data_IF_549483151696
#
_entry.id   IF_549483151696
#
_cell.length_a   1.000
_cell.length_b   1.000
_cell.length_c   1.000
_cell.angle_alpha   90.00
_cell.angle_beta   90.00
_cell.angle_gamma   90.00
#
_symmetry.space_group_name_H-M   'P 1'
#
loop_
_entity.id
_entity.type
_entity.pdbx_description
1 polymer ?
#
# COMPACT_ATOMS: atom_id res chain seq x y z
N UNK A 1 -10.52 -29.82 17.27
CA UNK A 1 -9.52 -28.95 16.17
C UNK A 1 -9.36 -29.16 14.71
N UNK A 2 -9.66 -30.56 14.44
CA UNK A 2 -9.29 -31.42 13.03
C UNK A 2 -10.36 -30.97 12.42
N UNK A 3 -11.52 -30.42 12.28
CA UNK A 3 -12.95 -29.59 11.84
C UNK A 3 -12.37 -28.16 11.25
N UNK A 4 -11.89 -27.60 12.08
CA UNK A 4 -11.34 -26.30 12.64
C UNK A 4 -10.12 -26.08 11.23
N UNK A 5 -9.44 -26.89 11.07
CA UNK A 5 -8.26 -26.74 10.24
C UNK A 5 -8.61 -27.85 8.80
N UNK A 6 -9.84 -28.52 8.63
CA UNK A 6 -10.31 -28.16 7.31
C UNK A 6 -11.00 -27.93 6.96
N UNK A 7 -11.88 -26.86 7.86
CA UNK A 7 -12.62 -25.77 6.89
C UNK A 7 -11.82 -24.77 6.71
N UNK A 8 -11.13 -24.33 7.59
CA UNK A 8 -9.70 -23.11 7.59
C UNK A 8 -9.08 -23.63 5.95
N UNK A 9 -8.53 -24.65 5.49
CA UNK A 9 -8.01 -25.56 4.28
C UNK A 9 -8.94 -24.97 3.35
N UNK A 10 -10.04 -25.66 3.53
CA UNK A 10 -11.08 -25.62 2.00
C UNK A 10 -11.44 -24.04 1.79
N UNK A 11 -11.39 -23.24 2.54
CA UNK A 11 -11.76 -21.68 2.29
C UNK A 11 -10.85 -20.95 1.90
N UNK A 12 -9.57 -21.07 2.13
CA UNK A 12 -8.30 -20.41 2.16
C UNK A 12 -8.05 -21.11 0.59
N UNK A 13 -8.06 -22.44 -0.13
CA UNK A 13 -8.04 -22.30 -1.34
C UNK A 13 -9.22 -21.86 -1.85
N UNK A 14 -10.42 -21.55 -0.96
CA UNK A 14 -11.25 -20.73 -2.47
C UNK A 14 -11.42 -19.47 -2.15
N UNK A 15 -10.40 -18.35 -1.14
CA UNK A 15 -9.87 -17.16 -1.33
C UNK A 15 -8.72 -17.14 -2.29
N UNK A 16 -7.95 -17.76 -2.28
CA UNK A 16 -6.92 -17.81 -3.31
C UNK A 16 -7.46 -17.74 -5.12
N UNK A 17 -8.45 -19.10 -5.32
CA UNK A 17 -9.43 -19.03 -6.49
C UNK A 17 -10.11 -17.98 -6.86
N UNK A 18 -10.68 -17.24 -5.95
CA UNK A 18 -11.63 -16.23 -6.16
C UNK A 18 -10.78 -15.00 -6.83
N UNK A 19 -8.88 -14.88 -6.83
CA UNK A 19 -8.44 -13.95 -7.48
C UNK A 19 -7.56 -14.68 -8.54
N UNK A 20 -6.81 -15.85 -8.30
CA UNK A 20 -6.28 -16.19 -9.32
C UNK A 20 -7.06 -16.65 -10.44
N UNK A 21 -8.68 -16.66 -10.32
CA UNK A 21 -9.29 -17.16 -12.00
C UNK A 21 -9.57 -15.85 -12.04
N UNK A 22 -9.98 -15.21 -12.25
CA UNK A 22 -10.07 -13.77 -12.72
C UNK A 22 -8.74 -13.10 -13.58
N UNK A 23 -7.56 -13.03 -12.29
CA UNK A 23 -6.39 -12.89 -12.81
C UNK A 23 -5.66 -13.58 -13.91
N UNK A 24 -5.92 -15.07 -13.84
CA UNK A 24 -5.66 -16.01 -14.87
C UNK A 24 -6.46 -15.42 -16.29
N UNK A 25 -7.33 -14.84 -16.05
CA UNK A 25 -8.18 -14.10 -17.67
C UNK A 25 -7.65 -13.28 -18.03
N UNK A 26 -7.10 -12.38 -17.17
CA UNK A 26 -6.80 -11.27 -17.45
C UNK A 26 -5.13 -11.74 -18.37
N UNK A 27 -4.48 -12.29 -17.67
CA UNK A 27 -3.24 -12.64 -17.94
C UNK A 27 -3.26 -13.21 -19.11
N UNK A 28 -4.27 -13.96 -19.91
CA UNK A 28 -4.65 -14.92 -20.93
C UNK A 28 -5.00 -13.81 -21.75
N UNK A 29 -5.43 -13.51 -21.83
CA UNK A 29 -6.07 -11.94 -22.81
C UNK A 29 -4.99 -11.07 -23.20
N UNK A 30 -4.24 -10.49 -22.02
CA UNK A 30 -3.06 -9.62 -22.36
C UNK A 30 -1.60 -10.84 -23.28
N UNK A 31 -1.97 -11.67 -22.81
CA UNK A 31 -0.87 -12.67 -23.30
C UNK A 31 -1.07 -13.06 -25.00
N UNK A 32 -2.57 -13.49 -25.30
CA UNK A 32 -2.94 -13.64 -26.34
C UNK A 32 -2.67 -12.45 -27.31
N UNK A 33 -3.20 -11.25 -26.66
CA UNK A 33 -3.13 -9.61 -27.69
C UNK A 33 -1.85 -9.35 -27.57
N UNK A 34 -0.79 -9.79 -27.01
CA UNK A 34 0.45 -9.51 -26.78
C UNK A 34 0.99 -10.16 -28.40
N UNK A 35 0.72 -10.71 -29.15
CA UNK A 35 1.34 -11.73 -30.05
C UNK A 35 2.21 -12.68 -30.28
N UNK A 36 2.54 -13.17 -29.39
CA UNK A 36 4.10 -13.62 -28.68
C UNK A 36 4.01 -14.77 -29.53
N UNK A 37 4.82 -14.66 -31.08
CA UNK A 37 4.82 -16.02 -31.83
C UNK A 37 5.28 -17.33 -31.47
N UNK A 38 5.88 -17.48 -29.71
CA UNK A 38 7.31 -18.32 -29.45
C UNK A 38 6.30 -18.52 -27.99
N UNK A 39 5.10 -18.36 -27.30
CA UNK A 39 4.90 -17.78 -25.79
C UNK A 39 4.41 -19.62 -25.44
N UNK A 40 4.78 -20.02 -24.56
CA UNK A 40 4.04 -21.31 -23.79
C UNK A 40 2.73 -20.98 -22.72
N UNK A 41 1.68 -21.81 -23.26
CA UNK A 41 -0.14 -21.55 -22.72
C UNK A 41 0.45 -21.32 -20.90
N UNK A 42 1.83 -21.96 -20.35
CA UNK A 42 2.32 -21.68 -19.17
C UNK A 42 2.34 -20.18 -18.53
N UNK A 43 2.84 -19.49 -19.75
CA UNK A 43 3.31 -18.27 -19.17
C UNK A 43 2.28 -17.39 -18.69
N UNK A 44 1.09 -17.41 -19.10
CA UNK A 44 -0.09 -16.87 -18.75
C UNK A 44 -0.63 -17.05 -17.40
N UNK A 45 -0.52 -18.26 -17.34
CA UNK A 45 -0.36 -18.67 -15.55
C UNK A 45 0.21 -18.22 -14.35
N UNK A 46 1.68 -18.26 -14.97
CA UNK A 46 2.64 -17.77 -14.25
C UNK A 46 2.17 -16.17 -14.23
N UNK A 47 2.24 -15.24 -15.01
CA UNK A 47 1.44 -14.06 -14.84
C UNK A 47 0.70 -13.48 -13.83
N UNK A 48 -0.23 -14.31 -14.02
CA UNK A 48 -1.52 -14.20 -12.93
C UNK A 48 -1.10 -14.49 -11.87
N UNK A 49 0.09 -15.50 -11.17
CA UNK A 49 0.24 -15.99 -10.04
C UNK A 49 1.00 -14.60 -9.98
N UNK A 50 2.11 -14.01 -10.17
CA UNK A 50 2.87 -13.11 -10.27
C UNK A 50 1.99 -11.52 -10.17
N UNK A 51 0.59 -11.22 -10.76
CA UNK A 51 0.03 -10.24 -10.06
C UNK A 51 -0.86 -10.82 -8.84
N UNK A 52 -1.23 -11.68 -8.90
CA UNK A 52 -2.10 -12.08 -7.46
C UNK A 52 -0.90 -11.98 -6.35
N UNK A 53 0.41 -12.26 -6.76
CA UNK A 53 1.65 -12.13 -5.31
C UNK A 53 1.88 -10.66 -5.52
N UNK A 54 2.07 -9.52 -6.47
CA UNK A 54 2.51 -8.37 -6.16
C UNK A 54 1.19 -7.69 -5.53
N UNK A 55 -0.41 -8.09 -5.50
CA UNK A 55 -1.25 -7.70 -5.18
C UNK A 55 -1.02 -8.29 -3.27
N UNK A 56 -0.19 -8.95 -2.85
CA UNK A 56 -0.13 -9.02 -1.62
C UNK A 56 1.33 -7.82 -1.57
N UNK A 57 1.78 -7.27 -1.99
CA UNK A 57 3.20 -6.48 -2.10
C UNK A 57 4.53 -7.49 -1.76
N UNK A 58 4.10 -8.55 -2.33
CA UNK A 58 5.72 -9.45 -2.01
C UNK A 58 6.59 -8.83 -3.16
N UNK A 59 7.77 -8.45 -2.64
CA UNK A 59 8.61 -8.27 -3.70
C UNK A 59 9.39 -9.21 -4.84
N UNK A 60 9.80 -8.41 -5.60
CA UNK A 60 10.28 -9.12 -6.98
C UNK A 60 11.70 -9.00 -7.30
N UNK A 61 12.44 -10.08 -7.61
CA UNK A 61 13.99 -9.85 -8.27
C UNK A 61 13.67 -10.62 -9.65
N UNK A 62 14.27 -9.55 -10.70
CA UNK A 62 14.35 -9.77 -11.88
C UNK A 62 15.62 -10.52 -12.94
N UNK A 63 16.31 -11.00 -13.73
CA UNK A 63 16.62 -11.29 -14.22
C UNK A 63 16.78 -10.72 -15.67
N UNK A 64 16.95 -9.99 -16.41
CA UNK A 64 16.67 -8.68 -17.59
C UNK A 64 17.38 -9.12 -18.86
N UNK A 65 16.32 -10.17 -19.36
CA UNK A 65 17.06 -10.53 -20.63
C UNK A 65 17.45 -9.57 -21.69
N UNK A 66 18.43 -9.79 -22.43
CA UNK A 66 19.27 -10.70 -22.82
C UNK A 66 20.65 -10.55 -21.92
N UNK A 67 20.66 -9.70 -21.37
CA UNK A 67 22.18 -9.74 -20.39
C UNK A 67 21.91 -10.43 -19.02
N UNK A 68 20.89 -10.54 -18.51
CA UNK A 68 20.46 -11.20 -17.27
C UNK A 68 21.16 -10.12 -16.02
N UNK A 69 20.91 -8.77 -16.36
CA UNK A 69 21.01 -8.00 -15.78
C UNK A 69 20.16 -7.83 -14.53
N UNK A 70 20.63 -7.68 -13.31
CA UNK A 70 19.52 -7.54 -11.97
C UNK A 70 18.33 -6.39 -12.07
N UNK A 71 17.54 -6.84 -11.91
CA UNK A 71 16.27 -6.00 -11.84
C UNK A 71 15.26 -5.90 -10.59
N UNK A 72 14.52 -5.38 -10.19
CA UNK A 72 14.20 -5.68 -8.41
C UNK A 72 12.28 -4.54 -8.65
N UNK A 73 11.52 -5.30 -8.54
CA UNK A 73 10.13 -4.91 -8.37
C UNK A 73 9.38 -4.84 -7.55
N UNK A 74 9.51 -3.62 -6.75
CA UNK A 74 9.08 -3.71 -5.42
C UNK A 74 8.37 -2.26 -5.18
N UNK A 75 8.43 -1.47 -5.92
CA UNK A 75 7.31 -0.32 -5.88
C UNK A 75 6.02 -1.13 -6.66
N UNK A 76 5.69 -1.54 -5.92
CA UNK A 76 3.92 -2.11 -5.80
C UNK A 76 2.30 -1.40 -5.56
N UNK A 77 1.88 -1.61 -5.92
CA UNK A 77 0.48 -0.91 -5.63
C UNK A 77 -0.31 -0.87 -4.26
N UNK A 78 -0.21 -0.38 -3.87
CA UNK A 78 -0.49 -0.51 -2.28
C UNK A 78 -2.44 -0.61 -2.45
N UNK A 79 -3.07 -0.05 -3.33
CA UNK A 79 -4.70 -0.52 -3.62
C UNK A 79 -4.77 -1.82 -3.98
N UNK A 80 -3.90 -2.71 -4.56
CA UNK A 80 -4.30 -3.75 -5.07
C UNK A 80 -4.25 -4.80 -3.50
N UNK A 81 -3.25 -4.60 -2.23
CA UNK A 81 -4.16 -4.94 -1.18
C UNK A 81 -5.46 -5.14 -0.66
N UNK A 82 -5.82 -4.44 -1.44
CA UNK A 82 -7.61 -4.42 -0.86
C UNK A 82 -7.90 -5.64 -1.43
N UNK A 83 -7.79 -5.86 -2.60
CA UNK A 83 -8.10 -7.19 -2.99
C UNK A 83 -8.48 -8.82 -2.17
N UNK A 84 -6.54 -9.15 -1.77
CA UNK A 84 -7.24 -10.46 -1.09
C UNK A 84 -7.57 -9.57 0.24
N UNK A 85 -7.44 -8.61 1.50
CA UNK A 85 -8.09 -8.08 1.96
C UNK A 85 -9.84 -8.70 2.11
N UNK A 86 -10.58 -8.21 0.64
CA UNK A 86 -12.06 -8.47 0.52
C UNK A 86 -12.40 -10.06 0.39
N UNK A 87 -10.91 -10.72 -0.49
CA UNK A 87 -11.41 -12.02 -0.44
C UNK A 87 -11.24 -13.18 1.03
N UNK A 88 -10.51 -12.48 1.32
CA UNK A 88 -10.14 -12.83 2.52
C UNK A 88 -11.36 -13.27 3.46
N UNK A 89 -11.87 -11.83 3.95
CA UNK A 89 -12.64 -11.68 4.49
C UNK A 89 -14.11 -12.22 3.83
N UNK A 90 -14.37 -12.21 3.00
CA UNK A 90 -15.91 -13.07 2.84
C UNK A 90 -15.46 -14.59 2.86
N UNK A 91 -14.21 -15.03 2.34
CA UNK A 91 -14.13 -16.34 2.57
C UNK A 91 -14.04 -16.67 4.39
N UNK A 92 -13.54 -16.18 4.91
CA UNK A 92 -13.29 -16.67 6.44
C UNK A 92 -15.03 -16.17 7.23
N UNK A 93 -16.00 -14.92 6.75
CA UNK A 93 -17.16 -15.14 7.30
C UNK A 93 -17.82 -16.77 6.65
N UNK A 94 -17.74 -16.89 5.59
CA UNK A 94 -18.22 -18.23 4.93
C UNK A 94 -17.77 -19.77 5.68
N UNK A 95 -16.27 -19.29 6.23
CA UNK A 95 -15.61 -20.57 7.24
C UNK A 95 -16.06 -20.58 8.34
N UNK A 96 -16.71 -19.66 9.04
CA UNK A 96 -17.45 -19.22 10.48
C UNK A 96 -18.21 -19.51 10.29
N UNK A 97 -19.29 -19.86 9.52
CA UNK A 97 -20.53 -19.96 9.34
C UNK A 97 -20.66 -21.70 9.33
N UNK A 98 -19.73 -22.08 8.56
CA UNK A 98 -19.66 -23.52 8.53
C UNK A 98 -19.13 -24.17 9.55
N UNK A 99 -18.61 -23.37 10.37
CA UNK A 99 -18.14 -23.94 11.72
C UNK A 99 -18.96 -23.42 12.86
N UNK A 100 -19.92 -22.85 12.98
CA UNK A 100 -20.97 -22.49 14.24
C UNK A 100 -21.34 -23.43 15.23
N UNK A 101 -20.79 -23.08 16.23
CA UNK A 101 -20.66 -24.19 17.67
C UNK A 101 -19.61 -25.26 16.80
N UNK A 102 -18.77 -25.57 16.54
CA UNK A 102 -17.65 -25.99 16.40
C UNK A 102 -16.04 -25.62 17.04
N UNK A 103 -16.46 -24.33 17.61
CA UNK A 103 -15.25 -23.64 18.06
C UNK A 103 -15.12 -22.78 19.57
N UNK A 104 -13.89 -23.48 20.13
CA UNK A 104 -14.00 -22.49 21.63
C UNK A 104 -13.68 -21.31 21.44
N UNK A 105 -12.59 -21.28 20.76
CA UNK A 105 -11.49 -19.35 20.27
C UNK A 105 -12.36 -19.26 19.07
N UNK A 106 -12.49 -18.13 18.71
CA UNK A 106 -12.23 -17.34 17.28
C UNK A 106 -11.15 -17.24 17.16
N UNK A 107 -10.11 -16.35 17.83
CA UNK A 107 -8.71 -16.30 17.88
C UNK A 107 -7.52 -17.78 16.95
N UNK A 108 -8.23 -18.26 17.60
CA UNK A 108 -7.92 -20.05 17.36
C UNK A 108 -8.28 -20.06 15.75
N UNK A 109 -9.16 -20.03 15.75
CA UNK A 109 -9.72 -19.85 14.26
C UNK A 109 -9.27 -18.95 13.39
N UNK A 110 -8.87 -17.39 13.82
CA UNK A 110 -8.28 -16.66 13.19
C UNK A 110 -6.86 -17.31 12.61
N UNK A 111 -6.21 -17.45 14.01
CA UNK A 111 -4.61 -18.14 13.51
C UNK A 111 -4.12 -18.86 12.65
N UNK A 112 -4.76 -20.24 12.70
CA UNK A 112 -5.32 -21.19 12.07
C UNK A 112 -5.77 -21.08 10.17
N UNK A 113 -6.76 -19.98 10.27
CA UNK A 113 -6.94 -19.87 9.21
C UNK A 113 -5.50 -18.21 7.83
N UNK A 114 -5.09 -17.66 8.59
CA UNK A 114 -3.80 -17.17 8.95
C UNK A 114 -2.63 -17.73 8.13
N UNK A 115 -2.07 -18.48 9.25
CA UNK A 115 -1.03 -19.57 8.89
C UNK A 115 -1.48 -20.56 7.80
N UNK A 116 -2.30 -20.78 7.16
CA UNK A 116 -2.78 -21.84 6.36
C UNK A 116 -2.94 -21.12 5.35
N UNK A 117 -2.90 -19.36 5.22
CA UNK A 117 -3.35 -19.04 4.07
C UNK A 117 -1.97 -18.51 3.71
N UNK A 118 -0.95 -17.79 4.51
CA UNK A 118 0.54 -17.51 4.61
C UNK A 118 1.25 -18.90 3.91
N UNK A 119 0.95 -19.95 4.16
CA UNK A 119 1.60 -20.97 4.07
C UNK A 119 1.37 -21.24 2.22
N UNK A 120 -0.18 -21.40 1.90
CA UNK A 120 -0.27 -21.34 0.70
C UNK A 120 0.40 -20.11 -0.08
N UNK A 121 0.47 -18.66 -0.18
CA UNK A 121 0.92 -17.73 -0.88
C UNK A 121 2.39 -18.34 -0.74
N UNK A 122 3.13 -18.69 0.36
CA UNK A 122 4.53 -19.29 0.37
C UNK A 122 5.10 -20.59 -0.58
N UNK A 123 3.98 -21.21 -0.75
CA UNK A 123 4.41 -22.60 -1.74
C UNK A 123 4.02 -21.93 -3.08
N UNK A 124 3.17 -20.80 -3.35
CA UNK A 124 2.82 -20.59 -4.44
C UNK A 124 3.61 -19.52 -4.88
N UNK A 125 4.66 -18.48 -3.96
CA UNK A 125 5.61 -18.24 -4.52
C UNK A 125 7.13 -18.50 -5.02
N UNK A 126 7.24 -19.51 -4.12
CA UNK A 126 8.21 -20.48 -4.20
C UNK A 126 8.16 -21.21 -5.82
N UNK A 127 7.31 -21.88 -5.69
CA UNK A 127 6.71 -22.72 -7.54
C UNK A 127 6.22 -21.48 -8.70
N UNK A 128 6.32 -19.94 -8.19
CA UNK A 128 6.30 -19.33 -9.25
C UNK A 128 7.42 -18.65 -9.73
N UNK A 129 8.71 -19.16 -9.59
CA UNK A 129 10.09 -18.42 -9.87
C UNK A 129 9.98 -19.48 -11.78
N UNK A 130 11.10 -18.53 -12.35
CA UNK A 130 11.38 -18.51 -13.65
C UNK A 130 12.96 -18.28 -13.40
N UNK A 131 13.58 -18.38 -14.64
CA UNK A 131 14.43 -18.07 -14.69
C UNK A 131 15.26 -16.15 -15.13
N UNK A 132 13.66 -15.51 -15.74
CA UNK A 132 14.00 -14.26 -15.34
C UNK A 132 12.78 -13.28 -14.26
N UNK A 133 11.90 -14.32 -13.83
CA UNK A 133 11.11 -13.53 -12.53
C UNK A 133 11.10 -13.92 -11.18
N UNK A 134 11.26 -13.95 -10.36
CA UNK A 134 11.31 -14.54 -8.49
C UNK A 134 11.12 -13.98 -7.73
N UNK A 135 9.89 -14.39 -7.33
CA UNK A 135 9.31 -13.78 -5.78
C UNK A 135 10.12 -13.63 -4.57
N UNK A 136 10.20 -12.76 -3.96
CA UNK A 136 11.10 -12.64 -2.72
C UNK A 136 10.17 -13.65 -1.50
N UNK A 137 10.06 -15.08 -1.77
CA UNK A 137 9.25 -16.53 -1.29
C UNK A 137 9.45 -16.31 0.19
N UNK A 138 10.72 -15.67 0.84
CA UNK A 138 10.82 -15.86 2.28
C UNK A 138 10.38 -14.28 2.88
N UNK A 139 9.41 -13.53 2.07
CA UNK A 139 8.93 -12.09 2.68
C UNK A 139 7.51 -12.69 2.84
N UNK A 140 7.06 -13.70 1.17
CA UNK A 140 5.84 -13.92 1.58
C UNK A 140 5.05 -14.21 2.73
N UNK A 141 5.50 -15.31 3.72
CA UNK A 141 4.67 -16.10 5.34
C UNK A 141 4.39 -14.56 6.13
N UNK A 142 5.31 -12.89 6.02
CA UNK A 142 5.23 -11.98 6.59
C UNK A 142 4.14 -11.24 6.21
N UNK A 143 4.19 -11.38 4.80
CA UNK A 143 3.18 -10.20 4.76
C UNK A 143 1.63 -10.88 4.51
N UNK A 144 1.40 -11.88 3.83
CA UNK A 144 0.42 -13.05 3.55
C UNK A 144 -0.17 -13.13 4.53
N UNK A 145 0.48 -13.66 6.07
CA UNK A 145 0.25 -13.53 7.56
C UNK A 145 -0.66 -11.96 8.00
N UNK A 146 0.30 -11.26 7.68
CA UNK A 146 -0.16 -9.66 8.18
C UNK A 146 -1.59 -9.50 7.70
N UNK A 147 -1.83 -9.90 6.22
CA UNK A 147 -2.78 -9.46 5.55
C UNK A 147 -3.76 -10.43 6.12
N UNK A 148 -3.97 -11.59 5.77
CA UNK A 148 -4.81 -12.69 6.39
C UNK A 148 -5.38 -11.86 7.78
N UNK A 149 -4.49 -12.41 8.78
CA UNK A 149 -4.62 -11.90 9.91
C UNK A 149 -5.63 -10.35 10.12
N UNK A 150 -4.93 -9.31 9.73
CA UNK A 150 -5.70 -7.86 9.83
C UNK A 150 -7.55 -7.89 8.95
N UNK A 151 -7.43 -9.35 7.93
CA UNK A 151 -8.56 -9.29 7.67
C UNK A 151 -9.52 -10.32 8.42
N UNK A 152 -9.02 -11.23 8.96
CA UNK A 152 -9.55 -12.13 9.74
C UNK A 152 -9.89 -11.09 11.06
N UNK A 153 -9.60 -10.19 11.76
CA UNK A 153 -9.94 -9.50 12.76
C UNK A 153 -10.95 -8.65 12.19
N UNK A 154 -11.40 -8.08 11.37
CA UNK A 154 -12.43 -7.59 11.05
C UNK A 154 -14.06 -8.58 10.91
N UNK A 155 -13.77 -9.52 11.39
CA UNK A 155 -15.18 -10.41 10.46
C UNK A 155 -15.44 -10.94 12.06
N UNK A 156 -16.51 -11.36 12.55
CA UNK A 156 -17.04 -12.30 13.25
C UNK A 156 -17.60 -10.91 14.66
N UNK A 157 -17.24 -11.35 16.13
CA UNK A 157 -16.32 -10.42 16.83
C UNK A 157 -14.96 -9.57 17.04
N UNK A 158 -15.52 -8.71 15.80
CA UNK A 158 -14.53 -7.66 15.44
C UNK A 158 -13.71 -6.97 16.96
N UNK A 159 -12.28 -7.57 16.62
CA UNK A 159 -11.43 -7.41 17.58
C UNK A 159 -11.47 -5.93 17.30
N UNK A 160 -11.52 -4.80 18.42
CA UNK A 160 -11.77 -3.26 19.05
C UNK A 160 -10.18 -3.00 19.04
N UNK A 161 -9.57 -2.55 18.07
CA UNK A 161 -8.18 -2.05 18.31
C UNK A 161 -8.10 -0.98 19.29
N UNK A 162 -7.14 -0.56 20.10
CA UNK A 162 -6.73 -0.09 21.08
C UNK A 162 -7.30 1.57 20.99
N UNK A 163 -7.81 2.32 21.94
CA UNK A 163 -7.57 3.62 21.77
C UNK A 163 -6.76 4.71 21.50
N UNK A 164 -5.57 4.29 21.62
CA UNK A 164 -4.68 4.86 21.28
C UNK A 164 -4.36 4.78 19.39
N UNK A 165 -4.48 3.02 19.18
CA UNK A 165 -4.25 3.09 17.65
C UNK A 165 -5.27 3.36 16.92
N UNK A 166 -6.73 3.36 17.40
CA UNK A 166 -7.97 4.16 16.88
C UNK A 166 -7.34 5.84 16.66
N UNK A 167 -7.19 6.31 17.82
CA UNK A 167 -6.65 7.97 17.27
C UNK A 167 -5.76 8.27 16.28
N UNK A 168 -4.61 7.31 16.18
CA UNK A 168 -3.51 7.42 15.02
C UNK A 168 -4.51 6.76 14.01
N UNK A 169 -5.20 5.77 13.66
CA UNK A 169 -5.72 5.38 12.49
C UNK A 169 -6.72 6.10 12.16
N UNK A 170 -7.09 7.55 12.69
CA UNK A 170 -7.97 8.54 12.20
C UNK A 170 -7.25 9.56 11.87
N UNK A 171 -6.19 10.04 12.52
CA UNK A 171 -5.47 11.09 12.25
C UNK A 171 -4.66 10.62 10.64
N UNK A 172 -4.45 9.32 10.48
CA UNK A 172 -3.79 9.16 9.21
C UNK A 172 -4.72 8.83 8.08
N UNK A 173 -5.42 8.36 8.04
CA UNK A 173 -6.84 8.36 7.58
C UNK A 173 -7.26 9.88 7.22
N UNK A 174 -7.07 10.58 7.63
CA UNK A 174 -7.36 12.48 7.06
C UNK A 174 -6.05 12.77 6.71
N UNK A 175 -4.91 12.48 6.47
CA UNK A 175 -3.73 12.50 5.89
C UNK A 175 -4.04 12.08 4.87
N UNK A 176 -4.36 10.55 4.61
CA UNK A 176 -4.65 10.26 3.53
C UNK A 176 -5.43 10.77 2.51
N UNK A 177 -6.42 11.01 3.29
CA UNK A 177 -8.15 11.19 2.33
C UNK A 177 -8.05 13.20 1.81
N UNK A 178 -7.39 13.75 2.38
CA UNK A 178 -6.60 15.08 1.82
C UNK A 178 -5.33 14.85 0.92
N UNK A 179 -4.60 13.60 1.03
CA UNK A 179 -3.66 13.64 -0.22
C UNK A 179 -4.45 13.25 -1.19
N UNK A 180 -5.41 12.21 -1.05
CA UNK A 180 -6.10 11.74 -2.39
C UNK A 180 -6.86 13.06 -2.52
N UNK A 181 -7.45 13.73 -2.26
CA UNK A 181 -8.11 14.73 -2.64
C UNK A 181 -6.94 16.17 -3.56
N UNK A 182 -6.05 16.16 -3.18
CA UNK A 182 -4.82 16.93 -3.93
C UNK A 182 -4.33 15.97 -5.14
N UNK A 183 -4.20 14.54 -5.45
CA UNK A 183 -4.10 14.38 -6.36
C UNK A 183 -4.95 13.72 -7.20
N UNK A 184 -6.44 13.41 -7.00
CA UNK A 184 -7.81 13.75 -7.43
C UNK A 184 -7.86 15.40 -8.12
N UNK A 185 -7.25 16.41 -7.90
CA UNK A 185 -7.37 17.78 -8.31
C UNK A 185 -5.72 17.66 -9.35
N UNK A 186 -4.86 17.21 -8.98
CA UNK A 186 -4.03 16.87 -10.16
C UNK A 186 -4.31 16.59 -11.12
N UNK A 187 -4.42 15.26 -11.09
CA UNK A 187 -5.06 14.82 -12.31
C UNK A 187 -5.79 15.25 -13.27
N UNK A 188 -7.12 16.14 -12.69
CA UNK A 188 -8.22 17.14 -13.65
C UNK A 188 -7.09 17.84 -13.52
N UNK A 189 -6.27 18.80 -13.20
CA UNK A 189 -5.55 19.83 -13.99
C UNK A 189 -4.56 19.47 -14.98
N UNK A 190 -4.10 18.68 -14.67
CA UNK A 190 -3.48 18.09 -15.19
C UNK A 190 -3.71 16.87 -16.43
N UNK A 191 -4.90 17.00 -17.10
CA UNK A 191 -5.43 15.70 -18.05
C UNK A 191 -5.13 15.38 -19.27
N UNK A 192 -4.72 17.09 -19.30
CA UNK A 192 -4.01 16.82 -20.95
C UNK A 192 -2.66 15.98 -21.01
N UNK A 193 -1.55 16.00 -20.00
CA UNK A 193 -0.48 15.43 -19.84
C UNK A 193 -0.64 13.82 -19.52
N UNK A 194 -1.80 13.36 -18.70
CA UNK A 194 -2.12 11.90 -18.02
C UNK A 194 -2.94 11.32 -19.72
N UNK A 195 -3.58 12.12 -19.96
CA UNK A 195 -4.12 11.77 -21.71
C UNK A 195 -2.77 11.42 -22.41
N UNK A 196 -2.16 12.46 -23.00
CA UNK A 196 -1.31 12.38 -23.78
C UNK A 196 -0.33 10.98 -23.58
N UNK A 197 0.28 10.56 -22.36
CA UNK A 197 1.14 9.50 -22.13
C UNK A 197 0.23 8.20 -22.27
N UNK A 198 -1.04 8.79 -21.72
CA UNK A 198 -2.01 7.10 -22.07
C UNK A 198 -2.20 6.75 -23.76
N UNK A 199 -2.27 7.69 -24.60
CA UNK A 199 -2.12 7.44 -25.78
C UNK A 199 -1.22 6.94 -26.39
N UNK A 200 -0.09 7.73 -26.10
CA UNK A 200 1.73 7.26 -26.83
C UNK A 200 1.38 6.00 -26.19
N UNK A 201 1.24 5.43 -24.99
CA UNK A 201 1.00 3.94 -24.93
C UNK A 201 0.42 2.81 -26.56
N UNK A 202 -0.64 3.50 -26.74
CA UNK A 202 -1.37 3.11 -27.71
C UNK A 202 -2.26 1.29 -26.98
N UNK A 203 -2.70 1.43 -25.59
CA UNK A 203 -2.75 0.11 -25.56
C UNK A 203 -3.96 -0.53 -25.93
N UNK A 204 -4.47 0.10 -27.09
CA UNK A 204 -6.10 -0.66 -27.28
C UNK A 204 -6.84 -0.86 -26.31
N UNK A 205 -7.66 -1.03 -26.24
CA UNK A 205 -9.23 -1.33 -25.50
C UNK A 205 -9.02 -2.20 -24.18
N UNK A 206 -8.30 -3.14 -24.62
CA UNK A 206 -7.96 -4.05 -23.34
C UNK A 206 -6.92 -3.73 -22.51
N UNK A 207 -5.75 -3.03 -23.04
CA UNK A 207 -5.05 -2.77 -22.21
C UNK A 207 -5.06 -1.33 -21.86
N UNK A 208 -6.11 -0.29 -22.52
CA UNK A 208 -6.34 0.92 -22.04
C UNK A 208 -7.20 0.75 -20.50
N UNK A 209 -8.36 -0.56 -20.21
CA UNK A 209 -9.21 -0.90 -19.42
C UNK A 209 -7.80 -1.17 -18.02
N UNK A 210 -7.08 -2.35 -18.56
CA UNK A 210 -6.10 -2.74 -18.21
C UNK A 210 -5.04 -1.56 -17.11
N UNK A 211 -4.97 -1.08 -17.86
CA UNK A 211 -4.22 0.43 -17.59
C UNK A 211 -5.33 1.40 -16.33
N UNK A 212 -5.84 1.82 -16.70
CA UNK A 212 -6.80 2.39 -16.02
C UNK A 212 -6.49 1.51 -14.18
N UNK A 213 -7.31 0.11 -14.38
CA UNK A 213 -7.36 -0.59 -13.32
C UNK A 213 -5.99 0.02 -12.79
N UNK A 214 -4.55 -0.31 -13.39
CA UNK A 214 -3.29 -0.42 -12.77
C UNK A 214 -3.16 0.94 -12.16
N UNK A 215 -3.58 2.34 -12.66
CA UNK A 215 -3.26 3.41 -11.97
C UNK A 215 -4.16 3.41 -10.97
N UNK A 216 -5.97 3.52 -10.94
CA UNK A 216 -6.40 3.22 -10.11
C UNK A 216 -5.43 2.78 -8.50
N UNK A 217 -5.03 1.42 -8.76
CA UNK A 217 -4.88 1.10 -7.62
C UNK A 217 -2.94 1.40 -7.31
N UNK A 218 -2.32 2.39 -8.28
CA UNK A 218 -1.22 3.38 -7.24
C UNK A 218 -1.86 4.26 -6.50
N UNK A 219 -3.00 5.14 -6.98
CA UNK A 219 -3.70 6.22 -6.37
C UNK A 219 -2.88 6.55 -4.96
N UNK A 220 -3.24 5.00 -3.98
CA UNK A 220 -2.50 5.32 -2.60
C UNK A 220 -1.15 5.43 -2.78
N UNK A 221 -0.24 4.87 -3.68
CA UNK A 221 1.34 5.44 -3.74
C UNK A 221 1.53 7.23 -4.02
N UNK A 222 0.63 7.84 -4.81
CA UNK A 222 0.19 8.53 -5.54
C UNK A 222 0.02 9.53 -4.34
N UNK A 223 -0.78 9.18 -3.11
CA UNK A 223 -1.17 9.98 -2.49
C UNK A 223 -0.28 10.21 -1.07
N UNK A 224 1.05 8.92 -1.15
CA UNK A 224 1.36 9.08 0.15
C UNK A 224 2.74 10.07 -0.42
N UNK A 225 3.25 10.18 -1.62
CA UNK A 225 4.13 10.60 -2.73
C UNK A 225 3.99 12.16 -2.63
N UNK A 226 2.31 12.65 -2.57
CA UNK A 226 1.65 13.63 -2.69
C UNK A 226 2.23 14.44 -1.05
N UNK A 227 1.46 13.63 -0.14
CA UNK A 227 2.10 14.55 1.44
C UNK A 227 3.58 14.79 1.30
N UNK A 228 4.26 13.25 0.79
CA UNK A 228 5.81 13.58 1.11
C UNK A 228 5.87 15.25 0.41
N UNK A 229 5.83 15.60 -0.83
CA UNK A 229 5.95 16.92 -1.68
C UNK A 229 5.50 17.94 -0.76
N UNK A 230 4.24 17.59 -0.20
CA UNK A 230 4.07 19.07 0.55
C UNK A 230 4.22 19.35 2.23
N UNK A 231 4.79 17.80 2.65
CA UNK A 231 5.73 17.85 3.98
C UNK A 231 7.03 18.51 3.50
N UNK A 232 7.76 19.06 2.10
CA UNK A 232 8.95 19.69 1.67
C UNK A 232 9.77 18.00 1.31
N UNK A 233 9.49 16.64 1.85
CA UNK A 233 10.67 15.96 1.47
C UNK A 233 10.77 15.37 0.19
N UNK A 234 9.89 15.46 -0.55
CA UNK A 234 9.41 15.01 -1.84
C UNK A 234 9.37 13.85 -2.15
N UNK A 235 9.58 13.57 -3.71
CA UNK A 235 9.91 12.25 -4.01
C UNK A 235 10.58 11.81 -4.95
N UNK A 236 11.30 10.32 -5.11
CA UNK A 236 12.16 10.42 -6.39
C UNK A 236 10.86 9.39 -7.68
N UNK A 237 11.34 9.17 -8.61
CA UNK A 237 11.09 9.20 -10.20
C UNK A 237 12.36 8.46 -10.99
N UNK A 238 13.01 7.77 -10.07
CA UNK A 238 14.21 7.04 -10.75
C UNK A 238 15.42 7.66 -10.33
N UNK A 239 16.31 7.16 -9.99
CA UNK A 239 18.01 6.66 -9.18
C UNK A 239 18.29 8.32 -9.52
N UNK A 240 18.69 9.22 -8.32
CA UNK A 240 18.98 10.16 -8.76
C UNK A 240 18.18 11.44 -9.05
N UNK A 241 17.04 11.21 -8.71
CA UNK A 241 16.06 12.16 -9.05
C UNK A 241 15.90 12.88 -7.59
N UNK A 242 15.36 14.00 -7.24
CA UNK A 242 14.28 14.48 -6.35
C UNK A 242 13.39 15.12 -6.52
N UNK A 243 12.32 15.34 -6.84
CA UNK A 243 11.52 16.33 -6.96
C UNK A 243 10.66 16.57 -5.32
N UNK A 244 10.74 18.31 -4.70
CA UNK A 244 10.50 18.54 -3.94
C UNK A 244 10.16 20.23 -4.14
N UNK A 245 9.42 20.81 -3.54
CA UNK A 245 9.03 21.79 -3.24
C UNK A 245 10.32 23.03 -3.50
N UNK A 246 11.33 22.93 -3.14
CA UNK A 246 12.48 23.50 -3.37
C UNK A 246 13.86 23.09 -4.60
N UNK A 247 13.86 21.64 -4.36
CA UNK A 247 14.81 21.15 -5.77
C UNK A 247 14.31 20.31 -6.58
N UNK A 248 14.37 20.50 -7.77
CA UNK A 248 13.81 19.88 -8.87
C UNK A 248 14.73 18.99 -9.90
N UNK A 249 15.01 17.82 -10.06
CA UNK A 249 15.91 16.75 -10.58
C UNK A 249 15.25 15.95 -11.15
N UNK A 250 14.79 16.29 -12.33
CA UNK A 250 14.28 14.40 -13.08
C UNK A 250 15.23 14.03 -14.23
N UNK A 251 14.96 12.55 -14.09
CA UNK A 251 15.29 11.91 -15.41
C UNK A 251 14.68 11.20 -15.82
N UNK A 252 14.96 10.30 -16.36
CA UNK A 252 13.98 9.57 -17.65
C UNK A 252 13.02 9.23 -16.79
N UNK A 253 11.44 9.13 -17.27
CA UNK A 253 10.06 8.97 -16.72
C UNK A 253 9.53 7.85 -17.11
N UNK A 254 9.34 6.77 -16.64
CA UNK A 254 8.71 5.56 -17.13
C UNK A 254 6.84 5.91 -17.29
N UNK A 255 6.93 5.75 -18.51
CA UNK A 255 5.40 5.93 -19.28
C UNK A 255 4.16 5.20 -18.75
N UNK A 256 4.23 5.81 -17.30
CA UNK A 256 3.09 5.40 -16.18
C UNK A 256 2.01 6.74 -16.32
N UNK A 257 0.76 6.80 -17.07
CA UNK A 257 -0.36 8.10 -16.74
C UNK A 257 -0.19 9.10 -15.44
N UNK A 258 -0.49 7.99 -14.33
CA UNK A 258 -0.20 8.24 -13.33
C UNK A 258 0.68 9.75 -12.96
N UNK A 259 1.91 9.24 -13.84
CA UNK A 259 3.08 10.34 -13.10
C UNK A 259 3.13 11.73 -14.25
N UNK A 260 1.79 11.86 -15.31
CA UNK A 260 1.88 12.80 -15.73
C UNK A 260 1.13 14.16 -14.60
N UNK A 261 1.36 13.76 -13.44
CA UNK A 261 0.46 14.68 -12.23
C UNK A 261 1.73 15.27 -11.20
N UNK A 262 3.16 14.86 -12.15
CA UNK A 262 4.33 15.28 -11.37
C UNK A 262 4.46 16.90 -11.65
N UNK A 263 5.04 18.04 -10.71
CA UNK A 263 5.00 18.97 -10.75
C UNK A 263 6.08 19.68 -11.89
N UNK A 264 5.94 20.04 -12.97
CA UNK A 264 7.44 20.58 -13.84
C UNK A 264 8.36 21.56 -13.25
N UNK A 265 8.75 21.95 -11.99
CA UNK A 265 9.43 22.86 -11.26
C UNK A 265 9.50 22.83 -10.16
N UNK A 266 10.37 23.64 -9.39
CA UNK A 266 10.54 23.83 -7.76
C UNK A 266 9.31 24.68 -7.38
N UNK A 267 7.95 24.63 -6.60
CA UNK A 267 6.70 25.54 -6.19
C UNK A 267 7.13 25.29 -4.63
N UNK A 268 7.72 26.37 -4.13
CA UNK A 268 8.04 27.13 -2.77
C UNK A 268 6.90 27.21 -2.08
N UNK A 269 5.69 27.45 -2.79
CA UNK A 269 4.34 27.71 -2.02
C UNK A 269 4.11 26.22 -1.54
N UNK A 270 3.80 25.18 -2.03
CA UNK A 270 3.94 23.94 -1.59
C UNK A 270 3.99 23.46 -0.18
N UNK A 271 5.24 24.28 0.41
CA UNK A 271 5.53 24.34 1.69
C UNK A 271 4.71 24.97 2.84
N UNK A 272 3.90 25.55 2.76
CA UNK A 272 2.75 26.07 2.98
C UNK A 272 1.41 24.46 3.62
N UNK A 273 1.77 23.53 2.91
CA UNK A 273 1.49 21.93 3.14
C UNK A 273 1.83 21.76 4.72
N UNK A 274 3.05 22.27 5.15
CA UNK A 274 3.47 22.28 6.41
C UNK A 274 2.68 22.63 7.74
N UNK A 275 1.95 23.55 7.53
CA UNK A 275 0.69 24.19 8.58
C UNK A 275 -0.62 23.09 8.28
N UNK A 276 -0.51 22.31 7.49
CA UNK A 276 -1.77 21.24 7.42
C UNK A 276 -0.98 20.20 8.44
N UNK A 277 0.28 19.59 8.00
CA UNK A 277 0.55 18.58 9.16
C UNK A 277 0.71 19.06 10.86
N UNK A 278 1.74 20.44 10.89
CA UNK A 278 1.22 20.68 12.59
C UNK A 278 -0.66 20.57 12.99
N UNK A 279 -1.26 21.41 11.86
CA UNK A 279 -2.74 20.77 12.52
C UNK A 279 -3.39 19.06 12.43
N UNK A 280 -3.00 18.76 11.58
CA UNK A 280 -3.12 17.74 12.15
C UNK A 280 -1.98 16.66 13.04
N UNK A 281 -1.19 17.12 13.73
CA UNK A 281 -0.33 16.98 15.21
C UNK A 281 -1.39 18.04 16.16
N UNK A 282 -2.04 18.88 15.84
CA UNK A 282 -2.52 19.07 16.94
C UNK A 282 -4.01 18.88 17.32
N UNK A 283 -4.84 18.11 16.18
CA UNK A 283 -6.05 17.19 15.79
C UNK A 283 -5.69 16.13 16.68
N UNK A 284 -4.51 15.16 16.38
CA UNK A 284 -4.43 14.15 17.39
C UNK A 284 -4.38 14.47 18.70
N UNK A 285 -3.68 15.45 18.97
CA UNK A 285 -3.88 16.20 20.67
C UNK A 285 -5.31 16.50 21.15
N UNK A 286 -5.98 17.08 19.99
CA UNK A 286 -7.48 17.40 20.33
C UNK A 286 -7.85 15.93 20.67
N UNK A 287 -7.75 14.91 19.73
CA UNK A 287 -8.89 13.48 20.11
C UNK A 287 -8.13 12.96 21.57
N UNK A 288 -6.90 13.12 21.66
CA UNK A 288 -6.17 12.62 22.94
C UNK A 288 -6.00 13.44 24.45
N UNK A 289 -6.95 14.54 24.25
CA UNK A 289 -6.76 15.86 25.36
C UNK A 289 -7.07 14.56 26.61
N UNK A 290 -8.20 13.46 26.63
CA UNK A 290 -8.37 13.06 27.84
C UNK A 290 -7.72 11.66 28.17
N UNK A 291 -6.65 11.91 27.25
CA UNK A 291 -5.40 10.53 27.94
C UNK A 291 -4.61 10.89 28.58
N UNK A 292 -4.35 10.19 29.63
CA UNK A 292 -3.02 10.30 29.92
C UNK A 292 -1.56 10.13 29.60
N UNK A 293 -1.06 10.48 29.65
CA UNK A 293 0.77 11.12 29.03
C UNK A 293 1.35 9.86 28.17
N UNK A 294 1.15 8.53 28.78
CA UNK A 294 1.58 7.51 28.05
C UNK A 294 0.37 6.94 27.15
N UNK A 295 -0.75 6.90 27.19
CA UNK A 295 -1.41 6.93 26.13
C UNK A 295 -1.06 7.48 25.08
N UNK A 296 -1.14 9.05 25.17
CA UNK A 296 -0.98 10.03 24.41
C UNK A 296 0.40 9.71 23.39
N UNK A 297 1.65 9.36 24.04
CA UNK A 297 2.64 8.93 23.41
C UNK A 297 2.84 7.57 22.81
N UNK A 298 1.70 6.71 23.26
CA UNK A 298 1.58 5.60 22.27
C UNK A 298 0.61 5.68 21.37
N UNK A 299 -0.21 6.86 20.95
CA UNK A 299 -0.97 7.11 20.10
C UNK A 299 0.02 7.79 18.60
N UNK A 300 0.76 8.79 19.29
CA UNK A 300 1.60 9.62 18.80
C UNK A 300 2.55 8.19 17.97
N UNK A 301 3.28 7.18 18.91
CA UNK A 301 4.07 6.47 18.28
C UNK A 301 3.19 5.41 17.45
N UNK A 302 2.03 5.19 17.41
CA UNK A 302 1.62 4.60 16.25
C UNK A 302 1.45 5.40 15.22
N UNK A 303 1.53 6.36 15.13
CA UNK A 303 1.40 7.42 13.94
C UNK A 303 2.63 7.36 13.26
N UNK A 304 3.50 7.68 14.41
CA UNK A 304 5.17 7.40 13.03
C UNK A 304 4.98 5.86 13.05
N UNK A 305 4.73 4.94 13.57
CA UNK A 305 5.24 3.91 12.84
C UNK A 305 3.82 3.21 11.49
N UNK A 306 2.97 3.77 11.76
CA UNK A 306 2.23 4.26 10.27
C UNK A 306 2.41 5.03 9.24
N UNK A 307 3.57 5.98 9.53
CA UNK A 307 4.11 6.83 9.15
C UNK A 307 5.61 5.68 7.85
N UNK A 308 6.18 5.24 8.47
CA UNK A 308 6.81 4.13 8.55
C UNK A 308 6.51 3.38 7.54
N UNK A 309 5.27 2.60 7.83
CA UNK A 309 4.80 1.65 6.86
C UNK A 309 3.94 1.77 5.54
N UNK A 310 3.70 3.30 5.65
CA UNK A 310 3.22 3.86 4.58
C UNK A 310 4.48 4.18 3.19
N UNK A 311 5.36 4.74 3.83
CA UNK A 311 6.32 5.00 3.58
C UNK A 311 7.32 4.05 2.66
N UNK A 312 7.81 3.26 3.71
CA UNK A 312 8.12 1.65 3.44
C UNK A 312 7.01 1.22 1.91
N UNK A 313 5.82 0.87 2.09
CA UNK A 313 4.99 0.26 1.21
C UNK A 313 4.87 0.87 -0.36
N UNK A 314 4.68 2.58 -0.07
CA UNK A 314 4.74 3.01 -1.43
C UNK A 314 6.37 3.67 -2.21
N UNK A 315 7.10 2.82 -1.53
CA UNK A 315 8.62 3.34 -2.28
C UNK A 315 9.35 2.23 -2.53
N UNK A 316 10.41 2.00 -3.75
CA UNK A 316 11.18 0.82 -4.28
C UNK A 316 11.58 0.97 -5.58
N UNK A 317 11.94 -0.07 -6.27
CA UNK A 317 12.47 -0.15 -7.25
C UNK A 317 11.56 -0.47 -8.33
N UNK A 318 11.29 0.14 -9.60
CA UNK A 318 10.68 -0.57 -11.02
C UNK A 318 11.07 -0.85 -11.87
N UNK A 319 11.26 -2.12 -11.75
CA UNK A 319 12.44 -2.91 -12.84
C UNK A 319 13.47 -2.59 -13.11
N UNK A 320 13.80 -1.44 -13.60
CA UNK A 320 15.84 -1.14 -13.70
C UNK A 320 16.59 -0.38 -12.78
N UNK A 321 17.96 -0.18 -13.01
CA UNK A 321 18.62 0.13 -12.08
C UNK A 321 18.56 2.39 -12.06
N UNK A 322 17.84 2.33 -13.20
CA UNK A 322 17.75 3.76 -13.68
C UNK A 322 16.20 4.05 -13.15
N UNK A 323 15.86 3.04 -12.83
CA UNK A 323 14.42 3.29 -11.62
C UNK A 323 14.61 2.54 -10.48
N UNK A 324 15.44 2.80 -10.14
CA UNK A 324 15.99 2.11 -8.64
C UNK A 324 15.60 3.12 -7.30
N UNK A 325 14.81 4.21 -7.50
CA UNK A 325 14.45 4.96 -6.57
C UNK A 325 13.09 5.07 -7.37
N UNK A 326 12.16 5.18 -6.41
CA UNK A 326 10.46 5.46 -6.76
C UNK A 326 9.66 5.39 -5.54
N UNK A 327 9.04 6.37 -5.63
CA UNK A 327 8.35 7.03 -4.36
C UNK A 327 8.76 7.98 -3.42
N UNK A 328 8.89 7.86 -2.48
CA UNK A 328 8.86 8.62 -1.15
C UNK A 328 10.11 8.09 -0.18
N UNK A 329 11.34 8.49 0.50
CA UNK A 329 12.24 8.15 1.29
C UNK A 329 11.96 8.08 2.75
N UNK A 330 11.64 6.78 2.67
CA UNK A 330 10.98 6.13 3.84
C UNK A 330 11.06 7.19 5.74
N UNK A 331 12.84 7.59 5.96
CA UNK A 331 12.81 8.21 7.03
C UNK A 331 13.11 9.51 7.06
N UNK A 332 12.72 10.04 5.71
CA UNK A 332 12.26 11.57 5.82
C UNK A 332 11.43 12.07 5.76
N UNK A 333 10.76 10.98 5.08
CA UNK A 333 9.17 11.18 4.93
C UNK A 333 8.66 11.23 6.44
N UNK A 334 8.81 9.96 6.86
CA UNK A 334 8.19 9.75 8.55
C UNK A 334 8.95 10.77 9.18
N UNK A 335 10.06 11.10 9.74
CA UNK A 335 10.70 12.16 10.45
C UNK A 335 10.14 13.48 10.80
N UNK A 336 9.85 14.20 8.92
CA UNK A 336 9.70 15.70 9.09
C UNK A 336 8.04 15.36 9.37
N UNK A 337 7.00 14.39 8.93
CA UNK A 337 5.97 14.52 9.19
C UNK A 337 5.04 14.52 10.57
N UNK A 338 6.38 13.41 11.40
CA UNK A 338 6.63 13.65 12.98
C UNK A 338 6.52 14.31 13.51
N UNK A 339 8.08 14.86 12.90
CA UNK A 339 8.34 16.24 13.61
C UNK A 339 7.23 17.12 13.43
N UNK A 340 6.75 17.94 12.54
CA UNK A 340 5.62 18.66 11.86
C UNK A 340 4.22 18.03 12.89
N UNK A 341 4.05 16.64 12.88
CA UNK A 341 2.77 17.00 13.95
C UNK A 341 3.18 16.79 15.06
N UNK A 342 4.40 16.65 15.86
CA UNK A 342 4.70 16.45 17.24
C UNK A 342 4.92 18.00 17.80
N UNK A 343 5.05 19.05 16.66
CA UNK A 343 5.21 20.81 17.04
C UNK A 343 3.57 20.59 17.49
N UNK A 344 2.50 20.37 16.45
CA UNK A 344 1.14 20.31 16.54
C UNK A 344 0.47 19.84 18.06
N UNK A 345 0.82 18.87 18.45
CA UNK A 345 0.85 17.84 19.52
C UNK A 345 1.28 18.77 20.91
N UNK A 346 2.20 18.74 20.83
CA UNK A 346 2.96 19.53 21.63
C UNK A 346 2.31 20.99 22.20
N UNK A 347 1.77 21.70 21.41
CA UNK A 347 1.23 23.23 21.30
C UNK A 347 -0.25 22.90 21.69
N UNK A 348 -1.29 21.90 21.49
CA UNK A 348 -2.19 21.05 21.74
C UNK A 348 -1.81 21.00 23.52
N UNK A 349 -0.81 19.80 23.66
CA UNK A 349 -1.26 19.46 24.99
C UNK A 349 -1.14 20.62 26.25
N UNK A 350 0.22 22.04 25.77
CA UNK A 350 0.29 22.93 26.34
C UNK A 350 -0.93 23.30 26.60
N UNK A 351 -1.44 24.15 25.75
CA UNK A 351 -3.12 24.54 26.00
C UNK A 351 -3.73 24.01 26.74
N UNK A 352 -4.52 23.13 26.66
CA UNK A 352 -5.08 22.49 27.60
C UNK A 352 -4.86 22.05 29.36
N UNK A 353 -3.12 21.64 29.24
CA UNK A 353 -2.83 21.72 30.54
C UNK A 353 -3.06 23.31 31.21
N UNK A 354 -2.99 24.21 30.20
CA UNK A 354 -3.08 26.01 30.99
C UNK A 354 -4.72 26.04 31.05
N UNK A 355 -5.55 25.67 30.43
CA UNK A 355 -6.99 26.11 30.86
C UNK A 355 -7.14 25.11 31.48
N UNK A 356 -6.78 24.29 31.82
CA UNK A 356 -7.50 23.36 32.74
C UNK A 356 -6.94 23.79 34.49
N UNK A 357 -5.53 24.07 34.55
CA UNK A 357 -4.99 24.95 35.53
C UNK A 357 -6.13 26.09 36.05
N UNK A 358 -6.37 26.98 34.82
CA UNK A 358 -6.93 27.98 35.49
C UNK A 358 -8.36 27.83 35.28
N UNK A 359 -9.21 26.78 35.80
CA UNK A 359 -10.67 26.53 36.03
C UNK A 359 -10.06 26.19 37.55
N UNK A 360 -9.22 25.41 37.74
CA UNK A 360 -9.36 25.11 39.01
C UNK A 360 -8.72 26.21 40.29
N UNK A 361 -8.51 27.43 40.34
CA UNK A 361 -8.56 28.34 40.67
C UNK A 361 -9.57 29.44 41.20
#
# INVERSE_FOLDING_TARGET
MQRVLLVSLSHVFRSAALLLLPFSFIALVAWSTAGSASGSTTDPIRGALWIWLGAHHIPFQLSLPPTGVAGYLTYLPIGAVVLPILVIRSSFTRALERLKGDYHDLNVVRLNFSIIYALLVTILAFMSRSNTVAVQWYLAPIFAFAIALISTLTVGSRVAPSRPLQMSARVLSVLLGVSFIFVAVLIFTNFSQVRAITTSLQPGIFGGVLLLFLNILYLPNAAIAAASYFSGTGLAVGAGTLISPHSYSLGEIPALPLLGIIPVGPEPFALLGILFFIGLGAFLGYLTANFDLRAIAQSYLFMVIGLVLLGYLASGSLITAEMGAMGVSIWKFALSIALEMGIGLAITIFISNKVLNRGAR
#
